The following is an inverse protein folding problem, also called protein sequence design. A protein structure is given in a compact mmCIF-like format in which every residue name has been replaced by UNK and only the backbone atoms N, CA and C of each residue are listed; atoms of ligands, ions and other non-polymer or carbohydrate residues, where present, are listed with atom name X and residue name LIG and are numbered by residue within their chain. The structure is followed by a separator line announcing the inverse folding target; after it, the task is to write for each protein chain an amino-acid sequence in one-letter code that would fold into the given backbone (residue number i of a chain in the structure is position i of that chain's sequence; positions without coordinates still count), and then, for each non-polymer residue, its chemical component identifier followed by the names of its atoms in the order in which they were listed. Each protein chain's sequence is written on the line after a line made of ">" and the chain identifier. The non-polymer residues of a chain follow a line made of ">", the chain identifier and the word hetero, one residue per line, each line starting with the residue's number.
data_IF_729413002321
#
_entry.id   IF_729413002321
#
_cell.length_a   1.000
_cell.length_b   1.000
_cell.length_c   1.000
_cell.angle_alpha   90.00
_cell.angle_beta   90.00
_cell.angle_gamma   90.00
#
_symmetry.space_group_name_H-M   'P 1'
#
loop_
_entity.id
_entity.type
_entity.pdbx_description
1 polymer ?
#
# COMPACT_ATOMS: atom_id res chain seq x y z
N UNK A 1 -15.68 -12.07 -16.79
CA UNK A 1 -14.60 -12.94 -17.29
C UNK A 1 -13.77 -13.47 -16.32
N UNK A 2 -13.27 -14.74 -16.18
CA UNK A 2 -12.25 -15.35 -14.73
C UNK A 2 -11.15 -14.46 -14.96
N UNK A 3 -10.63 -14.53 -13.76
CA UNK A 3 -9.57 -13.94 -13.33
C UNK A 3 -8.34 -14.95 -14.29
N UNK A 4 -7.00 -14.75 -14.72
CA UNK A 4 -6.27 -15.31 -15.42
C UNK A 4 -4.98 -14.52 -14.73
N UNK A 5 -3.78 -15.51 -15.36
CA UNK A 5 -2.44 -14.96 -14.75
C UNK A 5 -2.05 -13.57 -15.34
N UNK A 6 -2.62 -13.22 -16.48
CA UNK A 6 -2.29 -12.09 -17.33
C UNK A 6 -2.98 -10.96 -16.63
N UNK A 7 -4.30 -10.80 -16.14
CA UNK A 7 -4.65 -10.01 -15.27
C UNK A 7 -3.62 -9.51 -13.80
N UNK A 8 -3.55 -10.84 -13.57
CA UNK A 8 -2.56 -10.35 -12.02
C UNK A 8 -0.89 -9.85 -12.51
N UNK A 9 -0.41 -10.22 -13.81
CA UNK A 9 0.50 -9.73 -14.08
C UNK A 9 0.06 -7.80 -14.79
N UNK A 10 -0.35 -7.98 -15.20
CA UNK A 10 -1.25 -6.53 -15.41
C UNK A 10 -1.10 -5.62 -14.26
N UNK A 11 -1.81 -6.11 -13.30
CA UNK A 11 -2.33 -5.74 -11.82
C UNK A 11 -0.85 -5.14 -11.16
N UNK A 12 0.33 -5.71 -11.31
CA UNK A 12 1.77 -6.01 -10.83
C UNK A 12 2.59 -4.88 -11.83
N UNK A 13 2.14 -4.78 -12.85
CA UNK A 13 2.65 -4.02 -14.13
C UNK A 13 3.26 -2.33 -13.68
N UNK A 14 3.98 -2.73 -12.59
CA UNK A 14 4.35 -0.91 -12.59
C UNK A 14 5.15 -0.33 -13.98
N UNK A 15 4.08 0.67 -13.94
CA UNK A 15 5.36 1.92 -14.98
C UNK A 15 6.90 1.93 -14.51
N UNK A 16 7.49 2.05 -16.20
CA UNK A 16 8.99 2.23 -15.61
C UNK A 16 9.61 1.26 -15.44
N UNK A 17 9.07 0.07 -14.87
CA UNK A 17 10.18 -1.17 -14.03
C UNK A 17 9.41 -2.07 -15.23
N UNK A 18 8.08 -2.49 -15.41
CA UNK A 18 7.50 -3.74 -15.61
C UNK A 18 6.86 -3.35 -17.47
N UNK A 19 6.55 -4.49 -18.77
CA UNK A 19 5.81 -3.81 -19.91
C UNK A 19 4.24 -3.95 -19.28
N UNK A 20 3.72 -2.70 -19.89
CA UNK A 20 2.44 -2.88 -19.83
C UNK A 20 1.84 -3.90 -20.60
N UNK A 21 0.71 -5.13 -19.55
CA UNK A 21 0.35 -6.18 -20.65
C UNK A 21 -0.63 -5.88 -20.86
N UNK A 22 -0.55 -6.81 -22.43
CA UNK A 22 -1.84 -6.76 -23.13
C UNK A 22 -3.18 -7.58 -22.80
N UNK A 23 -4.42 -7.09 -22.39
CA UNK A 23 -5.78 -7.93 -22.39
C UNK A 23 -6.61 -7.77 -23.10
N UNK A 24 -7.47 -8.93 -23.76
CA UNK A 24 -8.38 -9.11 -24.19
C UNK A 24 -9.72 -8.27 -23.95
N UNK A 25 -10.26 -7.07 -24.17
CA UNK A 25 -11.41 -6.37 -23.42
C UNK A 25 -11.80 -5.96 -24.36
N UNK A 26 -13.41 -6.27 -24.41
CA UNK A 26 -14.73 -5.54 -25.10
C UNK A 26 -14.33 -5.89 -26.71
N UNK A 27 -13.68 -6.97 -26.94
CA UNK A 27 -13.19 -7.29 -28.83
C UNK A 27 -12.06 -6.47 -29.12
N UNK A 28 -11.35 -5.70 -28.50
CA UNK A 28 -10.20 -5.50 -28.66
C UNK A 28 -9.08 -5.71 -27.60
N UNK A 29 -7.63 -5.81 -28.01
CA UNK A 29 -6.56 -5.92 -27.46
C UNK A 29 -6.15 -4.48 -27.00
N UNK A 30 -6.53 -3.97 -25.59
CA UNK A 30 -5.51 -3.02 -24.53
C UNK A 30 -4.57 -3.28 -23.31
N UNK A 31 -3.86 -2.26 -23.61
CA UNK A 31 -2.73 -2.11 -22.43
C UNK A 31 -3.03 -2.06 -20.97
N UNK A 32 -2.87 -2.65 -20.40
CA UNK A 32 -2.55 -2.35 -18.86
C UNK A 32 -1.47 -2.29 -18.02
N UNK A 33 -1.62 -1.52 -17.02
CA UNK A 33 -0.55 -1.31 -15.88
C UNK A 33 -1.06 -1.31 -14.75
N UNK A 34 -0.38 -1.12 -13.54
CA UNK A 34 -1.10 -1.07 -12.17
C UNK A 34 -1.58 -0.52 -11.97
N UNK A 35 -2.57 -1.00 -11.34
CA UNK A 35 -3.95 -0.18 -11.21
C UNK A 35 -3.87 0.97 -9.65
N UNK A 36 -2.49 0.51 -9.50
CA UNK A 36 -2.54 1.47 -8.07
C UNK A 36 -2.21 3.05 -8.10
N UNK A 37 -2.05 3.22 -9.86
CA UNK A 37 -1.22 4.88 -10.15
C UNK A 37 -2.81 5.13 -10.42
N UNK A 38 -4.17 4.66 -10.49
CA UNK A 38 -5.35 5.28 -10.65
C UNK A 38 -6.22 5.20 -9.31
N UNK A 39 -5.77 4.62 -8.31
CA UNK A 39 -6.79 3.85 -7.19
C UNK A 39 -6.49 4.84 -6.14
N UNK A 40 -7.47 5.92 -6.17
CA UNK A 40 -7.52 7.30 -5.64
C UNK A 40 -8.09 6.92 -3.77
N UNK A 41 -8.69 5.64 -3.87
CA UNK A 41 -9.53 5.17 -2.60
C UNK A 41 -9.75 3.91 -2.80
N UNK A 42 -8.32 3.62 -1.88
CA UNK A 42 -8.22 1.81 -2.02
C UNK A 42 -9.64 1.18 -0.93
N UNK A 43 -10.42 1.96 -0.28
CA UNK A 43 -11.08 0.98 0.37
C UNK A 43 -12.23 1.32 0.21
N UNK A 44 -13.10 1.89 -1.05
CA UNK A 44 -13.66 2.24 -1.34
C UNK A 44 -14.71 1.29 -1.81
N UNK A 45 -13.47 0.22 -2.71
CA UNK A 45 -13.99 -0.77 -3.39
C UNK A 45 -15.14 -2.13 -2.07
N UNK A 46 -14.35 -1.50 -1.13
CA UNK A 46 -14.75 -2.92 0.08
C UNK A 46 -16.12 -2.04 0.63
N UNK A 47 -15.87 -0.70 0.80
CA UNK A 47 -17.20 -0.02 1.42
C UNK A 47 -18.53 -0.40 0.35
N UNK A 48 -18.37 -0.01 -0.99
CA UNK A 48 -19.29 -0.20 -1.73
C UNK A 48 -20.09 -1.83 -1.73
N UNK A 49 -19.36 -2.84 -1.70
CA UNK A 49 -19.24 -3.94 -1.74
C UNK A 49 -20.51 -4.55 -0.31
N UNK A 50 -20.06 -3.55 0.45
CA UNK A 50 -20.95 -3.68 1.74
C UNK A 50 -20.41 -4.16 2.93
N UNK A 51 -18.85 -4.02 2.84
CA UNK A 51 -17.99 -4.64 4.10
C UNK A 51 -18.66 -3.61 5.37
N UNK A 52 -18.64 -4.48 6.97
CA UNK A 52 -18.81 -3.14 7.78
C UNK A 52 -17.96 -3.28 8.32
N UNK A 53 -16.67 -4.09 7.98
CA UNK A 53 -15.90 -4.48 8.65
C UNK A 53 -14.24 -4.63 7.81
N UNK A 54 -13.24 -3.96 7.50
CA UNK A 54 -12.09 -3.87 6.61
C UNK A 54 -10.79 -3.70 7.29
N UNK A 55 -10.15 -5.18 7.05
CA UNK A 55 -8.97 -5.01 7.40
C UNK A 55 -7.86 -4.82 6.36
N UNK A 56 -7.02 -3.82 6.79
CA UNK A 56 -6.82 -3.06 5.69
C UNK A 56 -5.14 -2.80 6.11
N UNK A 57 -4.37 -3.61 4.79
CA UNK A 57 -2.46 -3.81 5.12
C UNK A 57 -2.41 -3.31 4.10
N UNK A 58 -1.16 -2.00 4.61
CA UNK A 58 -0.69 -1.14 4.22
C UNK A 58 1.24 -1.52 4.06
N UNK A 59 1.63 -1.04 3.02
CA UNK A 59 3.11 -0.97 2.76
C UNK A 59 3.82 0.70 3.09
N UNK A 60 3.05 1.04 3.32
CA UNK A 60 3.56 3.02 3.77
C UNK A 60 4.51 2.60 5.27
N UNK A 61 5.00 3.34 4.86
CA UNK A 61 5.53 4.16 6.47
C UNK A 61 4.77 4.60 7.50
N UNK A 62 5.02 4.30 8.40
CA UNK A 62 3.74 5.48 9.63
C UNK A 62 4.16 6.57 9.76
N UNK A 63 5.40 6.95 9.33
CA UNK A 63 6.50 8.16 9.72
C UNK A 63 7.20 8.55 8.85
N UNK A 64 6.62 9.28 7.77
CA UNK A 64 7.15 10.47 6.34
C UNK A 64 6.96 11.49 6.88
N UNK A 65 5.73 11.91 8.31
CA UNK A 65 5.49 13.24 8.86
C UNK A 65 6.28 13.75 10.44
N UNK A 66 7.56 13.54 9.31
CA UNK A 66 7.98 14.94 9.99
C UNK A 66 8.19 16.23 9.34
N UNK A 67 7.42 16.64 8.79
CA UNK A 67 7.17 17.93 8.26
C UNK A 67 8.62 18.88 9.15
N UNK A 68 9.97 19.02 9.87
CA UNK A 68 10.73 19.82 10.29
C UNK A 68 12.29 18.76 10.51
N UNK A 69 12.38 17.76 10.40
CA UNK A 69 13.62 17.38 9.74
C UNK A 69 14.00 17.21 8.34
N UNK A 70 14.90 18.90 8.36
CA UNK A 70 15.27 18.79 6.81
C UNK A 70 16.70 17.56 6.99
N UNK A 71 16.12 16.46 6.22
CA UNK A 71 17.38 15.68 5.56
C UNK A 71 18.19 16.34 4.79
N UNK A 72 19.42 16.41 5.62
CA UNK A 72 20.71 16.87 5.31
C UNK A 72 21.17 16.18 3.92
N UNK A 73 20.17 15.85 2.25
CA UNK A 73 20.79 15.71 1.31
C UNK A 73 21.94 16.72 1.01
N UNK A 74 22.64 16.89 1.22
CA UNK A 74 23.74 17.61 0.59
C UNK A 74 24.14 17.46 -1.30
N UNK A 75 23.58 17.76 -1.80
CA UNK A 75 23.16 17.82 -3.26
C UNK A 75 22.21 17.79 -3.97
N UNK A 76 22.07 17.58 -5.40
CA UNK A 76 20.97 17.97 -6.03
C UNK A 76 20.29 16.38 -6.43
N UNK A 77 19.15 16.33 -6.08
CA UNK A 77 18.29 14.78 -6.44
C UNK A 77 19.17 14.01 -7.54
N UNK A 78 19.15 12.90 -7.54
CA UNK A 78 19.38 11.96 -8.32
C UNK A 78 18.19 11.90 -9.57
N UNK A 79 18.08 11.03 -10.64
CA UNK A 79 17.23 10.57 -11.35
C UNK A 79 16.55 9.59 -10.76
N UNK A 80 17.55 8.72 -9.76
CA UNK A 80 16.39 7.84 -8.88
C UNK A 80 15.91 8.27 -7.98
N UNK A 81 16.72 9.14 -7.30
CA UNK A 81 15.88 9.85 -6.13
C UNK A 81 14.90 10.59 -6.59
N UNK A 82 14.44 11.39 -7.53
CA UNK A 82 13.27 11.67 -8.06
C UNK A 82 12.18 10.65 -8.76
N UNK A 83 13.10 9.78 -9.16
CA UNK A 83 11.76 8.31 -9.72
C UNK A 83 11.02 7.98 -8.60
N UNK A 84 12.14 7.30 -7.43
CA UNK A 84 12.16 6.76 -5.71
C UNK A 84 10.92 6.92 -5.38
N UNK A 85 10.76 8.82 -5.29
CA UNK A 85 9.65 9.69 -4.50
C UNK A 85 8.63 9.62 -5.54
N UNK A 86 8.48 9.65 -6.85
CA UNK A 86 7.34 9.97 -7.80
C UNK A 86 6.57 8.15 -8.02
N UNK A 87 7.52 7.40 -7.40
CA UNK A 87 6.58 5.93 -7.25
C UNK A 87 6.18 6.35 -5.88
N UNK A 88 7.21 6.30 -4.99
CA UNK A 88 6.37 6.45 -3.28
C UNK A 88 5.15 7.14 -3.29
N UNK A 89 5.16 8.43 -3.70
CA UNK A 89 3.83 9.37 -3.62
C UNK A 89 2.45 8.19 -4.64
N UNK A 90 2.41 7.56 -5.38
CA UNK A 90 1.74 7.02 -6.03
C UNK A 90 1.00 5.70 -5.41
N UNK A 91 2.16 5.21 -4.66
CA UNK A 91 1.62 3.83 -3.48
C UNK A 91 1.41 4.16 -2.19
N UNK A 92 2.08 5.22 -1.82
CA UNK A 92 1.91 5.50 -0.24
C UNK A 92 1.11 5.97 0.38
N UNK A 93 0.21 7.29 -0.34
CA UNK A 93 -0.43 8.41 0.60
C UNK A 93 -1.96 7.93 0.15
N UNK A 94 -2.75 7.29 -0.36
CA UNK A 94 -3.89 6.81 -0.53
C UNK A 94 -4.87 6.38 0.59
N UNK A 95 -4.05 5.46 1.25
CA UNK A 95 -4.38 4.23 2.78
C UNK A 95 -4.93 5.22 3.45
N UNK A 96 -4.15 6.43 4.07
CA UNK A 96 -4.58 6.64 4.95
C UNK A 96 -5.25 8.00 4.83
N UNK A 97 -5.35 8.53 3.71
CA UNK A 97 -6.37 9.73 3.39
C UNK A 97 -7.94 8.80 3.66
N UNK A 98 -7.81 7.70 3.27
CA UNK A 98 -8.83 7.29 3.01
C UNK A 98 -9.81 6.56 4.53
N UNK A 99 -8.63 6.13 5.15
CA UNK A 99 -9.00 5.44 6.77
C UNK A 99 -9.44 6.74 7.35
N UNK A 100 -8.82 7.79 7.04
CA UNK A 100 -9.20 8.76 7.95
C UNK A 100 -10.94 9.61 7.39
N UNK A 101 -10.92 9.62 6.24
CA UNK A 101 -12.13 10.10 5.42
C UNK A 101 -13.29 9.10 6.18
N UNK A 102 -12.92 7.66 6.23
CA UNK A 102 -13.95 6.70 6.99
C UNK A 102 -13.99 7.04 8.62
N UNK A 103 -12.99 7.50 9.29
CA UNK A 103 -13.10 7.56 10.69
C UNK A 103 -14.29 8.64 10.86
N UNK A 104 -14.07 9.94 9.94
CA UNK A 104 -14.66 11.50 10.28
C UNK A 104 -16.22 11.33 9.76
N UNK A 105 -16.49 10.09 8.70
CA UNK A 105 -18.06 9.51 8.44
C UNK A 105 -18.22 9.19 9.61
N UNK A 106 -17.62 8.07 10.26
CA UNK A 106 -18.21 7.08 11.14
C UNK A 106 -18.41 7.98 12.76
N UNK A 107 -17.24 9.38 12.93
CA UNK A 107 -17.56 10.37 14.00
C UNK A 107 -19.27 10.83 13.36
N UNK A 108 -19.06 11.66 12.26
CA UNK A 108 -20.38 12.10 11.99
C UNK A 108 -21.73 11.10 12.55
N UNK A 109 -21.94 10.19 12.16
CA UNK A 109 -22.78 9.08 12.18
C UNK A 109 -23.06 9.02 13.44
N UNK A 110 -22.09 8.65 14.32
CA UNK A 110 -22.25 8.51 15.95
C UNK A 110 -23.01 10.16 16.06
N UNK A 111 -22.93 11.20 16.09
CA UNK A 111 -23.58 12.28 16.85
C UNK A 111 -25.43 12.12 15.96
N UNK A 112 -25.31 11.68 15.28
CA UNK A 112 -26.58 11.51 14.77
C UNK A 112 -27.91 10.89 15.29
N UNK A 113 -28.92 11.27 15.64
CA UNK A 113 -30.28 10.35 16.27
C UNK A 113 -30.54 8.88 15.15
N UNK A 114 -30.68 7.96 15.97
CA UNK A 114 -30.97 6.74 14.88
C UNK A 114 -32.56 6.79 13.92
N UNK A 115 -33.15 7.87 14.25
CA UNK A 115 -34.28 7.81 12.97
C UNK A 115 -33.44 8.90 11.62
N UNK A 116 -32.67 9.37 12.26
CA UNK A 116 -31.84 10.41 10.89
C UNK A 116 -31.03 9.46 9.88
N UNK A 117 -30.11 9.04 11.12
CA UNK A 117 -29.24 7.63 10.71
C UNK A 117 -29.46 6.94 9.36
N UNK A 118 -30.77 5.85 10.06
CA UNK A 118 -31.90 5.01 9.23
C UNK A 118 -31.83 5.15 7.63
N UNK A 119 -32.40 6.44 7.39
CA UNK A 119 -32.88 7.73 6.31
C UNK A 119 -31.37 8.00 4.75
N UNK A 120 -30.20 7.37 6.16
CA UNK A 120 -28.86 8.15 4.61
C UNK A 120 -27.92 6.32 4.57
N UNK A 121 -27.91 7.12 2.83
CA UNK A 121 -27.10 6.08 2.45
C UNK A 121 -25.69 5.82 2.93
N UNK A 122 -25.60 6.32 4.04
CA UNK A 122 -24.25 5.95 4.84
C UNK A 122 -24.16 5.10 5.88
N UNK A 123 -23.03 4.37 6.04
CA UNK A 123 -23.36 3.42 7.43
C UNK A 123 -21.76 3.34 7.82
N UNK A 124 -22.11 2.92 9.46
CA UNK A 124 -20.19 3.42 9.96
C UNK A 124 -19.75 1.83 9.57
N UNK A 125 -18.34 1.92 9.49
CA UNK A 125 -17.32 0.81 8.58
C UNK A 125 -16.18 0.87 9.50
N UNK A 126 -15.95 -0.21 10.17
CA UNK A 126 -14.67 -0.63 11.01
C UNK A 126 -13.88 -0.67 10.42
N UNK A 127 -12.38 -0.10 10.54
CA UNK A 127 -11.42 -0.48 9.93
C UNK A 127 -10.16 -0.62 11.12
N UNK A 128 -9.32 -1.70 11.01
CA UNK A 128 -8.09 -1.97 11.60
C UNK A 128 -7.12 -1.47 10.20
N UNK A 129 -5.80 -1.08 10.38
CA UNK A 129 -4.96 -0.78 9.55
C UNK A 129 -3.52 -1.53 10.02
N UNK A 130 -3.44 -2.25 9.13
CA UNK A 130 -1.88 -3.36 9.41
C UNK A 130 -0.94 -2.51 8.88
N UNK A 131 0.37 -1.64 9.24
CA UNK A 131 1.27 -1.17 9.10
C UNK A 131 2.62 -1.86 8.84
N UNK A 132 3.60 -2.06 8.37
CA UNK A 132 5.03 -2.14 8.34
C UNK A 132 5.36 -1.33 9.70
N UNK A 133 6.06 -2.15 10.84
CA UNK A 133 6.77 -1.25 11.90
C UNK A 133 8.47 -0.55 11.84
N UNK A 134 8.85 -1.27 10.66
CA UNK A 134 10.37 -0.96 9.85
C UNK A 134 9.85 -0.34 8.67
N UNK A 135 10.87 0.45 8.06
CA UNK A 135 11.65 1.40 6.80
C UNK A 135 11.24 0.14 5.84
N UNK A 136 10.65 -0.10 4.70
CA UNK A 136 11.08 -1.28 3.84
C UNK A 136 11.77 -0.70 3.17
N UNK A 137 12.49 0.45 2.77
CA UNK A 137 13.39 0.97 2.13
C UNK A 137 14.98 0.99 2.74
N UNK A 138 14.94 0.77 4.00
CA UNK A 138 15.81 0.91 5.00
C UNK A 138 16.19 -0.85 4.77
N UNK A 139 15.07 -1.63 5.08
CA UNK A 139 15.57 -3.21 4.97
C UNK A 139 16.11 -3.85 3.62
N UNK A 140 15.24 -2.74 2.39
CA UNK A 140 16.08 -2.78 0.81
C UNK A 140 17.41 -2.51 0.54
N UNK A 141 18.03 -1.60 1.76
CA UNK A 141 19.23 -1.22 1.55
C UNK A 141 19.75 -2.17 1.55
N UNK A 142 20.04 -2.97 2.92
CA UNK A 142 20.92 -4.10 3.63
C UNK A 142 20.68 -5.10 2.40
N UNK A 143 19.57 -5.43 1.84
CA UNK A 143 19.58 -6.56 0.36
C UNK A 143 20.09 -6.01 -0.86
N UNK A 144 19.98 -4.59 -1.16
CA UNK A 144 20.50 -4.57 -2.50
C UNK A 144 21.51 -5.57 -3.24
N UNK A 145 22.32 -5.37 -2.36
CA UNK A 145 23.99 -6.03 -3.32
C UNK A 145 23.41 -7.49 -3.38
N UNK A 146 22.34 -8.51 -3.31
CA UNK A 146 22.19 -9.44 -3.40
C UNK A 146 21.14 -9.22 -5.27
N UNK A 147 20.88 -8.05 -5.69
CA UNK A 147 20.90 -7.83 -6.53
C UNK A 147 21.75 -8.90 -7.78
N UNK A 148 21.13 -9.23 -9.45
CA UNK A 148 21.76 -9.20 -10.48
C UNK A 148 23.18 -8.19 -10.77
N UNK A 149 23.70 -8.51 -10.78
CA UNK A 149 25.13 -7.07 -11.95
C UNK A 149 24.56 -5.98 -12.61
N UNK A 150 23.89 -6.60 -13.43
CA UNK A 150 23.61 -5.73 -14.54
C UNK A 150 22.34 -4.77 -13.74
N UNK A 151 21.10 -5.32 -12.79
CA UNK A 151 20.24 -4.05 -12.58
C UNK A 151 21.33 -3.71 -11.37
N UNK A 152 22.35 -3.79 -10.65
CA UNK A 152 22.74 -3.18 -9.96
C UNK A 152 23.96 -2.01 -10.57
N UNK A 153 24.53 -2.00 -11.73
CA UNK A 153 24.91 -1.10 -12.48
C UNK A 153 24.12 -0.02 -12.74
N UNK A 154 22.65 -0.24 -13.48
CA UNK A 154 21.85 0.34 -13.53
C UNK A 154 21.44 1.40 -13.15
N UNK A 155 21.38 0.51 -11.38
CA UNK A 155 20.82 1.59 -10.29
C UNK A 155 21.13 2.37 -10.05
N UNK A 156 22.95 2.37 -9.86
CA UNK A 156 24.10 2.91 -9.49
C UNK A 156 24.12 3.94 -10.38
N UNK A 157 24.29 3.89 -11.78
CA UNK A 157 24.21 5.22 -12.70
C UNK A 157 23.08 6.20 -12.61
N UNK A 158 21.87 5.74 -12.38
CA UNK A 158 20.47 6.45 -12.02
C UNK A 158 20.71 7.06 -10.17
N UNK A 159 21.85 6.62 -9.80
CA UNK A 159 21.83 7.26 -8.25
C UNK A 159 20.92 6.57 -7.41
N UNK A 160 20.48 5.64 -7.66
CA UNK A 160 18.97 4.42 -7.08
C UNK A 160 19.91 3.88 -5.73
N UNK A 161 21.32 3.46 -5.30
CA UNK A 161 21.27 2.93 -4.58
C UNK A 161 21.67 3.52 -2.91
N UNK A 162 21.44 4.77 -3.02
CA UNK A 162 21.34 5.59 -2.21
C UNK A 162 20.58 6.26 -1.39
N UNK A 163 20.05 6.29 0.21
CA UNK A 163 18.94 7.55 0.11
C UNK A 163 17.81 7.32 -0.42
N UNK A 164 17.02 8.17 -0.88
CA UNK A 164 15.61 7.94 -1.33
C UNK A 164 15.30 7.19 -2.81
N UNK A 165 16.72 6.87 -3.64
CA UNK A 165 16.84 5.84 -4.14
C UNK A 165 16.24 4.64 -4.15
N UNK A 166 16.91 4.02 -2.88
CA UNK A 166 16.90 2.81 -2.70
C UNK A 166 14.74 2.25 -1.89
N UNK A 167 14.34 3.13 -2.45
CA UNK A 167 13.11 2.98 -2.28
C UNK A 167 12.55 2.19 -4.22
N UNK A 168 13.49 2.51 -5.02
CA UNK A 168 13.47 2.17 -6.72
C UNK A 168 13.64 1.06 -5.92
N UNK A 169 14.79 0.27 -5.55
CA UNK A 169 15.59 -0.64 -5.28
C UNK A 169 14.67 -1.79 -4.50
N UNK A 170 13.93 -1.41 -3.83
CA UNK A 170 12.79 -2.46 -2.96
C UNK A 170 11.98 -2.92 -4.43
N UNK A 171 11.17 -2.17 -5.17
CA UNK A 171 10.67 -2.77 -5.77
C UNK A 171 11.39 -3.55 -7.03
N UNK A 172 12.57 -4.04 -7.43
CA UNK A 172 12.65 -5.08 -8.32
C UNK A 172 14.18 -6.15 -7.63
N UNK A 173 13.61 -6.18 -5.92
CA UNK A 173 14.57 -6.61 -5.14
C UNK A 173 13.28 -7.83 -4.80
N UNK A 174 13.40 -8.83 -5.92
CA UNK A 174 12.44 -10.26 -5.68
C UNK A 174 13.83 -11.10 -5.13
N UNK A 175 14.48 -10.93 -4.14
CA UNK A 175 15.57 -12.13 -3.37
C UNK A 175 15.19 -12.52 -2.48
N UNK A 176 15.92 -14.11 -2.42
CA UNK A 176 15.14 -14.58 -1.22
C UNK A 176 15.27 -14.04 0.10
N UNK A 177 16.47 -13.50 0.15
CA UNK A 177 17.08 -13.16 1.99
C UNK A 177 16.16 -12.08 1.91
N UNK A 178 15.35 -11.33 1.18
CA UNK A 178 14.75 -9.83 1.24
C UNK A 178 13.45 -10.38 1.61
N UNK A 179 13.10 -11.04 0.35
CA UNK A 179 11.51 -11.35 1.03
C UNK A 179 11.12 -12.20 1.97
N UNK A 180 12.86 -12.90 2.39
CA UNK A 180 12.39 -13.79 4.05
C UNK A 180 12.28 -12.24 5.24
N UNK A 181 13.30 -11.77 5.07
CA UNK A 181 13.44 -10.94 5.95
C UNK A 181 12.02 -9.54 5.63
N UNK A 182 10.78 -9.29 4.83
CA UNK A 182 9.81 -8.96 4.83
C UNK A 182 8.52 -9.63 5.37
N UNK A 183 8.84 -11.30 5.45
CA UNK A 183 7.99 -12.38 5.83
C UNK A 183 8.01 -12.19 7.36
N UNK A 184 9.22 -12.34 7.64
CA UNK A 184 9.53 -11.98 9.63
C UNK A 184 8.82 -10.68 9.70
N UNK A 185 9.32 -9.46 9.29
CA UNK A 185 8.57 -8.22 9.77
C UNK A 185 7.24 -8.72 10.31
N UNK A 186 6.40 -8.68 9.00
CA UNK A 186 5.09 -9.25 9.16
C UNK A 186 4.50 -10.21 9.89
N UNK A 187 5.17 -11.04 10.02
CA UNK A 187 4.87 -11.71 11.25
C UNK A 187 4.79 -11.40 12.65
N UNK A 188 5.98 -10.89 12.68
CA UNK A 188 6.28 -9.82 13.92
C UNK A 188 5.24 -9.19 14.61
N UNK A 189 4.64 -7.61 13.18
CA UNK A 189 3.83 -6.71 13.43
C UNK A 189 2.11 -7.64 13.81
N UNK A 190 1.79 -8.49 13.14
CA UNK A 190 0.83 -9.13 13.44
C UNK A 190 0.61 -9.90 14.59
N UNK A 191 1.65 -10.29 15.16
CA UNK A 191 1.82 -11.64 16.38
C UNK A 191 2.27 -10.05 17.45
N UNK A 192 2.51 -9.09 17.66
CA UNK A 192 2.36 -7.83 18.05
C UNK A 192 1.22 -7.23 19.01
N UNK A 193 0.23 -7.19 17.97
CA UNK A 193 -1.06 -6.70 17.71
C UNK A 193 -2.27 -7.80 17.44
N UNK A 194 -1.57 -9.04 18.02
CA UNK A 194 -2.59 -10.10 17.52
C UNK A 194 -3.98 -9.81 17.94
N UNK A 195 -3.69 -9.72 19.94
CA UNK A 195 -4.97 -9.09 20.27
C UNK A 195 -6.18 -8.50 19.80
N UNK A 196 -5.34 -7.30 19.73
CA UNK A 196 -6.63 -6.21 18.48
C UNK A 196 -6.76 -7.09 17.34
N UNK A 197 -6.02 -7.53 16.43
CA UNK A 197 -6.45 -8.33 15.30
C UNK A 197 -7.41 -9.10 15.78
N UNK A 198 -7.22 -10.12 16.66
CA UNK A 198 -8.24 -11.18 17.34
C UNK A 198 -9.63 -10.36 17.58
N UNK A 199 -9.76 -9.40 18.31
CA UNK A 199 -10.55 -8.45 19.30
C UNK A 199 -11.28 -7.98 17.64
N UNK A 200 -10.69 -7.65 16.69
CA UNK A 200 -11.42 -7.31 15.75
C UNK A 200 -12.30 -8.30 14.98
N UNK A 201 -11.89 -9.19 14.76
CA UNK A 201 -12.94 -10.40 14.21
C UNK A 201 -13.53 -10.83 15.09
N UNK A 202 -13.28 -11.10 16.29
CA UNK A 202 -14.28 -11.63 17.85
C UNK A 202 -15.39 -11.08 17.89
N UNK A 203 -15.81 -9.74 17.88
CA UNK A 203 -16.56 -8.42 18.28
C UNK A 203 -17.32 -8.76 17.26
N UNK A 204 -18.49 -9.90 17.05
CA UNK A 204 -19.33 -9.56 15.68
C UNK A 204 -20.77 -10.17 16.17
N UNK A 205 -20.38 -10.65 17.62
CA UNK A 205 -22.02 -11.13 18.08
C UNK A 205 -22.51 -10.28 19.27
N UNK A 206 -22.91 -8.95 18.93
CA UNK A 206 -23.42 -8.02 19.34
C UNK A 206 -24.73 -7.65 18.64
N UNK A 207 -24.43 -7.50 17.51
CA UNK A 207 -25.49 -6.87 16.34
C UNK A 207 -26.68 -7.54 15.38
N UNK A 208 -27.05 -9.12 16.11
CA UNK A 208 -27.72 -10.12 15.35
C UNK A 208 -28.67 -10.42 16.37
N UNK A 209 -28.78 -9.61 17.36
CA UNK A 209 -29.91 -9.95 18.73
C UNK A 209 -30.82 -8.26 18.87
N UNK A 210 -31.68 -7.79 17.66
CA UNK A 210 -32.74 -7.07 18.01
C UNK A 210 -33.79 -7.23 16.35
#
# INVERSE_FOLDING_TARGET
>A
QPITIEHLMASSAIPFIFPATPLWVDGGMEFFGDGSMRQISPLSAAVQLGADRILAIGVGQPQRASFGTPSRASGRPSLGTIAGHAMASVFHDTLEADVEQINRINQSLRTLPDSVRAGLPFRSVDVLTLQPSASLDELAQVHVHALPKPILRVLEGLGALQGSGAALASYLLFEPGFIQALMHLGRADVMARSKEILAFFTSQDDHEVR
#
